data_IF_073176475583
#
_entry.id   IF_073176475583
#
_cell.length_a   1.000
_cell.length_b   1.000
_cell.length_c   1.000
_cell.angle_alpha   90.00
_cell.angle_beta   90.00
_cell.angle_gamma   90.00
#
_symmetry.space_group_name_H-M   'P 1'
#
loop_
_entity.id
_entity.type
_entity.pdbx_description
1 polymer ?
#
# COMPACT_ATOMS: atom_id res chain seq x y z
N UNK A 1 -0.96 -27.38 -27.46
CA UNK A 1 -0.73 -26.45 -26.52
C UNK A 1 -1.34 -26.98 -25.37
N UNK A 2 -0.98 -26.99 -24.03
CA UNK A 2 -1.31 -27.86 -22.96
C UNK A 2 -1.63 -26.85 -22.22
N UNK A 3 -3.27 -27.33 -21.41
CA UNK A 3 -4.38 -26.68 -20.76
C UNK A 3 -3.69 -26.31 -18.96
N UNK A 4 -2.75 -26.68 -18.72
CA UNK A 4 -1.70 -26.39 -17.55
C UNK A 4 -1.84 -25.40 -17.02
N UNK A 5 -1.48 -24.35 -18.19
CA UNK A 5 -1.12 -23.17 -18.17
C UNK A 5 -2.39 -22.24 -17.82
N UNK A 6 -3.45 -22.90 -17.71
CA UNK A 6 -4.69 -21.70 -17.57
C UNK A 6 -4.80 -21.98 -15.81
N UNK A 7 -4.34 -22.76 -15.52
CA UNK A 7 -4.66 -23.02 -13.87
C UNK A 7 -3.74 -22.35 -12.57
N UNK A 8 -2.64 -21.65 -12.94
CA UNK A 8 -1.58 -20.85 -12.60
C UNK A 8 -1.76 -19.31 -12.56
N UNK A 9 -2.95 -18.70 -13.10
CA UNK A 9 -3.68 -17.64 -13.25
C UNK A 9 -4.43 -17.38 -12.45
N UNK A 10 -4.54 -18.50 -11.32
CA UNK A 10 -6.30 -18.05 -10.25
C UNK A 10 -5.60 -17.36 -9.14
N UNK A 11 -4.12 -17.25 -8.67
CA UNK A 11 -4.15 -16.29 -7.41
C UNK A 11 -3.76 -15.15 -7.64
N UNK A 12 -4.50 -14.18 -7.58
CA UNK A 12 -4.48 -12.82 -7.72
C UNK A 12 -2.70 -12.71 -7.57
N UNK A 13 -2.30 -11.71 -8.73
CA UNK A 13 -0.61 -11.45 -8.52
C UNK A 13 -0.07 -10.85 -7.34
N UNK A 14 -0.94 -10.32 -6.37
CA UNK A 14 -0.43 -10.31 -4.93
C UNK A 14 -1.97 -11.10 -4.24
N UNK A 15 -1.63 -12.03 -3.45
CA UNK A 15 -1.83 -12.77 -2.59
C UNK A 15 -2.24 -11.46 -1.26
N UNK A 16 -4.12 -11.78 -0.68
CA UNK A 16 -4.26 -10.51 0.38
C UNK A 16 -3.08 -10.44 1.14
N UNK A 17 -2.46 -11.52 1.93
CA UNK A 17 -1.38 -11.99 2.76
C UNK A 17 -0.05 -10.49 2.47
N UNK A 18 0.36 -10.61 1.00
CA UNK A 18 1.55 -10.41 0.41
C UNK A 18 1.24 -8.68 0.42
N UNK A 19 -0.36 -8.53 0.10
CA UNK A 19 -0.52 -6.82 0.36
C UNK A 19 -0.59 -6.63 1.34
N UNK A 20 -0.99 -6.74 2.44
CA UNK A 20 -0.44 -6.61 3.86
C UNK A 20 0.67 -7.26 4.64
N UNK A 21 1.98 -7.36 3.97
CA UNK A 21 3.31 -7.39 4.32
C UNK A 21 3.93 -6.59 3.45
N UNK A 22 3.33 -5.98 2.35
CA UNK A 22 3.63 -4.76 2.13
C UNK A 22 3.53 -3.38 2.50
N UNK A 23 2.45 -3.27 2.96
CA UNK A 23 1.68 -2.09 3.82
C UNK A 23 2.64 -2.24 4.94
N UNK A 24 2.50 -3.29 5.90
CA UNK A 24 3.34 -2.95 7.00
C UNK A 24 4.97 -2.73 6.77
N UNK A 25 5.30 -3.39 5.72
CA UNK A 25 6.88 -3.25 5.63
C UNK A 25 7.12 -1.80 5.63
N UNK A 26 6.54 -1.16 5.11
CA UNK A 26 6.12 0.57 4.26
C UNK A 26 5.96 0.39 5.95
N UNK A 27 4.98 0.71 6.63
CA UNK A 27 4.98 1.72 7.89
C UNK A 27 6.27 1.25 8.62
N UNK A 28 6.92 0.33 8.98
CA UNK A 28 7.50 -0.45 10.18
C UNK A 28 8.88 0.47 9.38
N UNK A 29 9.03 0.94 8.58
CA UNK A 29 10.45 1.18 7.67
C UNK A 29 10.19 3.09 7.98
N UNK A 30 9.30 3.89 7.75
CA UNK A 30 8.72 4.86 8.50
C UNK A 30 8.78 5.63 9.32
N UNK A 31 8.62 4.05 10.56
CA UNK A 31 8.56 4.00 12.27
C UNK A 31 9.99 4.06 12.45
N UNK A 32 10.77 3.46 11.68
CA UNK A 32 12.42 3.11 12.39
C UNK A 32 13.00 4.44 11.37
N UNK A 33 12.46 5.95 10.93
CA UNK A 33 12.94 6.98 10.28
C UNK A 33 14.01 5.88 8.90
N UNK A 34 13.47 4.90 8.43
CA UNK A 34 14.09 4.59 7.43
C UNK A 34 15.68 4.12 7.36
N UNK A 35 16.10 3.65 9.25
CA UNK A 35 17.59 3.63 9.47
C UNK A 35 17.71 1.95 8.74
N UNK A 36 17.26 1.00 8.71
CA UNK A 36 17.32 -0.46 8.00
C UNK A 36 17.70 -0.36 6.86
N UNK A 37 17.52 0.32 5.58
CA UNK A 37 17.50 0.02 4.22
C UNK A 37 17.79 0.97 3.37
N UNK A 38 18.48 1.89 3.86
CA UNK A 38 19.09 2.76 2.34
C UNK A 38 17.85 3.91 2.19
N UNK A 39 18.84 4.21 0.60
CA UNK A 39 17.52 5.48 -0.16
C UNK A 39 16.47 4.42 -0.19
N UNK A 40 15.09 4.69 -0.07
CA UNK A 40 13.58 4.35 -0.46
C UNK A 40 12.97 4.91 -1.72
N UNK A 41 12.96 4.14 -2.84
CA UNK A 41 12.34 4.72 -4.09
C UNK A 41 11.17 4.93 -4.25
N UNK A 42 10.94 6.20 -4.49
CA UNK A 42 9.63 6.77 -5.16
C UNK A 42 8.55 5.98 -5.42
N UNK A 43 9.22 5.20 -6.46
CA UNK A 43 8.26 4.36 -7.34
C UNK A 43 7.65 3.29 -6.39
N UNK A 44 8.63 2.40 -5.45
CA UNK A 44 8.23 1.49 -4.32
C UNK A 44 7.29 2.27 -3.28
N UNK A 45 7.28 3.14 -2.91
CA UNK A 45 6.27 4.21 -1.71
C UNK A 45 5.06 4.32 -3.10
N UNK A 46 5.12 4.31 -4.24
CA UNK A 46 3.73 4.66 -4.90
C UNK A 46 2.82 2.38 -5.21
N UNK A 47 3.66 2.03 -5.37
CA UNK A 47 3.43 0.69 -5.42
C UNK A 47 2.56 0.33 -4.06
N UNK A 48 3.36 0.76 -2.97
CA UNK A 48 2.85 0.17 -1.42
C UNK A 48 1.21 1.16 -1.17
N UNK A 49 1.19 2.22 -2.04
CA UNK A 49 0.05 3.20 -1.84
C UNK A 49 -0.84 2.25 -2.75
N UNK A 50 -0.73 1.52 -3.77
CA UNK A 50 -1.73 0.94 -4.85
C UNK A 50 -1.97 -0.51 -4.01
N UNK A 51 -1.02 -0.87 -3.28
CA UNK A 51 -1.22 -2.68 -2.41
C UNK A 51 -2.21 -2.17 -1.72
N UNK A 52 -2.27 -0.62 -1.17
CA UNK A 52 -3.57 -0.42 0.23
C UNK A 52 -4.49 -0.28 -0.67
N UNK A 53 -4.70 0.34 -1.59
CA UNK A 53 -5.83 0.50 -2.09
C UNK A 53 -6.30 -0.83 -2.76
N UNK A 54 -5.58 -1.85 -2.98
CA UNK A 54 -6.30 -3.27 -3.58
C UNK A 54 -6.38 -3.70 -2.63
N UNK A 55 -6.21 -3.75 -0.78
CA UNK A 55 -6.31 -4.00 0.25
C UNK A 55 -7.80 -3.82 0.76
N UNK A 56 -8.20 -2.51 0.30
CA UNK A 56 -8.88 -2.24 0.55
C UNK A 56 -10.53 -2.51 -0.03
N UNK A 57 -10.17 -2.75 -1.47
CA UNK A 57 -11.27 -3.54 -2.47
C UNK A 57 -11.37 -4.76 -2.26
N UNK A 58 -10.24 -5.85 -1.72
CA UNK A 58 -10.51 -6.97 -1.95
C UNK A 58 -10.79 -7.29 -0.36
N UNK A 59 -10.79 -6.46 0.58
CA UNK A 59 -11.67 -6.69 1.87
C UNK A 59 -12.77 -6.62 1.84
N UNK A 60 -13.25 -5.58 0.83
CA UNK A 60 -15.05 -4.70 0.75
C UNK A 60 -15.55 -6.38 -0.02
N UNK A 61 -14.98 -7.43 -0.52
CA UNK A 61 -15.80 -8.26 -1.25
C UNK A 61 -15.25 -9.38 -0.04
N UNK A 62 -14.63 -9.67 0.69
CA UNK A 62 -14.75 -10.55 1.82
C UNK A 62 -15.97 -10.65 2.17
N UNK A 63 -16.48 -12.50 2.93
CA UNK A 63 -17.34 -12.78 3.58
C UNK A 63 -17.50 -12.04 5.06
N UNK A 64 -18.23 -11.42 5.61
CA UNK A 64 -18.60 -10.72 7.08
C UNK A 64 -17.99 -11.24 7.88
N UNK A 65 -17.67 -12.73 7.96
CA UNK A 65 -17.09 -13.36 9.60
C UNK A 65 -15.53 -13.24 9.18
N UNK A 66 -15.29 -13.08 8.07
CA UNK A 66 -13.28 -12.57 8.10
C UNK A 66 -12.81 -11.18 7.65
N UNK A 67 -14.16 -10.20 7.59
CA UNK A 67 -14.10 -9.17 7.23
C UNK A 67 -13.68 -8.10 8.19
N UNK A 68 -14.31 -8.30 9.80
CA UNK A 68 -13.97 -7.30 11.09
C UNK A 68 -12.73 -7.19 11.15
N UNK A 69 -11.93 -8.43 11.43
CA UNK A 69 -10.55 -8.81 11.95
C UNK A 69 -9.80 -8.32 11.09
N UNK A 70 -9.73 -8.55 9.58
CA UNK A 70 -8.59 -8.12 8.84
C UNK A 70 -8.68 -6.30 8.46
N UNK A 71 -9.88 -6.28 8.23
CA UNK A 71 -10.33 -4.51 8.08
C UNK A 71 -9.90 -3.70 9.25
N UNK A 72 -9.98 -4.35 10.60
CA UNK A 72 -9.17 -3.88 12.16
C UNK A 72 -7.69 -3.55 12.14
N UNK A 73 -7.09 -4.74 11.54
CA UNK A 73 -5.70 -5.21 11.06
C UNK A 73 -5.25 -3.63 10.36
N UNK A 74 -6.13 -3.47 8.91
CA UNK A 74 -5.59 -2.72 7.85
C UNK A 74 -5.72 -1.20 8.88
N UNK A 75 -6.70 -0.77 9.91
CA UNK A 75 -7.25 0.34 9.94
C UNK A 75 -6.06 0.37 11.25
N UNK A 76 -5.54 0.12 11.63
CA UNK A 76 -4.22 -0.10 12.32
C UNK A 76 -2.94 0.25 12.26
N UNK A 77 -2.70 -0.16 10.77
CA UNK A 77 -1.28 0.12 9.24
C UNK A 77 -2.05 1.21 9.20
N UNK A 78 -2.93 1.70 9.08
CA UNK A 78 -3.52 3.28 8.37
C UNK A 78 -2.99 4.08 9.18
N UNK A 79 -3.36 4.35 9.89
CA UNK A 79 -2.97 4.56 11.31
C UNK A 79 -1.76 5.36 11.60
N UNK A 80 -1.22 4.28 11.89
CA UNK A 80 0.16 4.11 11.75
C UNK A 80 0.76 5.06 10.87
N UNK A 81 0.25 4.74 9.47
CA UNK A 81 0.82 5.67 8.55
C UNK A 81 0.76 6.88 8.35
N UNK A 82 -0.35 6.80 9.15
CA UNK A 82 -1.19 8.57 9.23
C UNK A 82 -0.18 9.34 10.13
N UNK A 83 0.46 8.83 11.19
CA UNK A 83 1.12 9.20 12.30
C UNK A 83 2.69 9.77 11.67
N UNK A 84 3.20 9.03 10.51
CA UNK A 84 4.47 9.32 10.16
C UNK A 84 4.45 9.70 8.48
N UNK A 85 3.25 10.32 8.38
CA UNK A 85 3.30 11.42 6.90
C UNK A 85 2.44 12.30 7.41
N UNK A 86 2.71 13.84 6.43
CA UNK A 86 2.32 14.60 6.61
C UNK A 86 1.33 15.28 4.98
N UNK A 87 0.16 15.90 4.84
CA UNK A 87 -0.18 16.40 3.76
C UNK A 87 1.01 16.97 2.89
N UNK A 88 0.59 16.79 1.42
CA UNK A 88 1.71 17.21 0.47
C UNK A 88 1.20 18.19 -0.05
N UNK A 89 1.05 19.64 0.75
CA UNK A 89 0.74 20.67 0.33
C UNK A 89 1.06 21.24 -0.56
N UNK A 90 2.57 21.16 -1.25
CA UNK A 90 3.13 21.81 -1.98
C UNK A 90 3.05 20.96 -3.13
N UNK A 91 2.87 19.37 -3.33
CA UNK A 91 2.56 19.01 -4.27
C UNK A 91 3.21 18.26 -5.13
N UNK A 92 5.10 18.15 -4.14
CA UNK A 92 6.54 17.95 -4.68
C UNK A 92 5.93 16.79 -5.24
N UNK A 93 4.92 15.54 -4.48
CA UNK A 93 4.99 14.02 -5.35
C UNK A 93 3.93 13.58 -6.05
N UNK A 94 3.55 15.36 -6.88
CA UNK A 94 2.28 14.78 -8.15
C UNK A 94 3.10 14.98 -9.28
N UNK A 95 4.35 14.66 -9.45
CA UNK A 95 4.91 14.28 -10.74
C UNK A 95 4.93 12.85 -10.58
N UNK A 96 5.19 12.32 -9.47
CA UNK A 96 6.00 10.97 -9.24
C UNK A 96 4.95 9.77 -9.07
N UNK A 97 3.92 10.07 -8.07
CA UNK A 97 3.00 8.91 -7.64
C UNK A 97 1.74 9.39 -8.42
N UNK A 98 1.53 7.80 -8.83
CA UNK A 98 0.29 7.96 -10.17
C UNK A 98 -0.09 6.58 -9.75
N UNK A 99 -1.72 6.56 -9.13
CA UNK A 99 -2.27 5.25 -8.93
C UNK A 99 -2.45 4.22 -10.11
N UNK A 100 -2.14 2.94 -10.07
CA UNK A 100 -1.98 2.04 -11.16
C UNK A 100 -3.60 1.83 -11.77
N UNK A 101 -4.40 1.96 -10.89
CA UNK A 101 -5.77 1.96 -11.95
C UNK A 101 -6.20 3.61 -12.40
N UNK A 102 -5.59 4.16 -12.24
CA UNK A 102 -5.62 4.87 -13.57
C UNK A 102 -7.01 6.76 -12.63
N UNK A 103 -7.16 6.50 -11.36
CA UNK A 103 -7.74 6.99 -10.65
C UNK A 103 -7.35 8.12 -10.22
N UNK A 104 -8.34 9.54 -9.61
CA UNK A 104 -7.50 11.00 -9.62
C UNK A 104 -6.75 10.50 -8.20
N UNK A 105 -5.67 10.78 -7.35
CA UNK A 105 -5.21 10.52 -6.78
C UNK A 105 -6.02 11.14 -5.22
N UNK A 106 -6.11 10.79 -4.39
CA UNK A 106 -7.15 10.79 -3.04
C UNK A 106 -6.35 10.35 -1.35
N UNK A 107 -6.76 10.53 -0.12
CA UNK A 107 -6.28 9.70 0.89
C UNK A 107 -4.80 10.03 1.13
N UNK A 108 -4.17 8.93 0.86
CA UNK A 108 -2.79 8.42 1.35
C UNK A 108 -2.38 8.83 0.41
N UNK A 109 -2.82 9.13 -1.25
CA UNK A 109 -1.61 9.21 -2.38
C UNK A 109 -1.65 10.81 -2.12
N UNK A 110 -2.22 11.65 -1.24
CA UNK A 110 -1.46 13.12 -0.94
C UNK A 110 -1.14 13.54 0.07
N UNK A 111 -0.19 12.49 0.76
CA UNK A 111 0.57 12.38 2.07
C UNK A 111 2.21 12.06 1.77
N UNK A 112 3.24 12.80 2.41
CA UNK A 112 4.37 12.63 2.29
C UNK A 112 5.04 12.09 3.52
N UNK A 113 5.74 11.39 3.51
CA UNK A 113 6.63 10.61 5.07
C UNK A 113 7.12 11.93 5.34
N UNK A 114 7.28 12.26 6.51
CA UNK A 114 7.58 12.83 7.76
C UNK A 114 9.29 13.47 7.56
N UNK A 115 9.94 12.05 7.54
CA UNK A 115 11.48 12.02 6.74
C UNK A 115 11.34 11.55 5.92
N UNK A 116 12.01 12.34 4.77
CA UNK A 116 11.81 12.28 3.36
C UNK A 116 13.48 11.05 2.75
N UNK A 117 12.67 9.84 2.26
CA UNK A 117 14.10 8.69 1.92
C UNK A 117 14.26 8.67 0.82
N UNK A 118 14.04 9.62 0.43
CA UNK A 118 14.56 9.32 -1.39
C UNK A 118 15.23 10.56 -2.10
#
# INVERSE_FOLDING_TARGET
MAPVVQEKITEPVYSLKNRFSFWERLVRRMEADWQVEGQYPISAYSNDLDCRDQLQVSLSELPDTAQPELAGLLRALDARFMHRTEPDGTGELRPWLRPSSGTARHGFWLRKPVVVPW
#
